data_IF_540218342985
#
_entry.id   IF_540218342985
#
_cell.length_a   1.000
_cell.length_b   1.000
_cell.length_c   1.000
_cell.angle_alpha   90.00
_cell.angle_beta   90.00
_cell.angle_gamma   90.00
#
_symmetry.space_group_name_H-M   'P 1'
#
loop_
_entity.id
_entity.type
_entity.pdbx_description
1 polymer ?
#
# COMPACT_ATOMS: atom_id res chain seq x y z
N UNK A 1 -14.00 -3.75 2.61
CA UNK A 1 -13.63 -2.30 2.08
C UNK A 1 -12.96 -1.19 3.06
N UNK A 2 -11.99 -1.78 3.22
CA UNK A 2 -10.59 -1.30 4.75
C UNK A 2 -9.68 -1.49 3.72
N UNK A 3 -9.39 -0.03 2.84
CA UNK A 3 -8.25 0.32 2.33
C UNK A 3 -7.97 1.59 2.12
N UNK A 4 -8.70 2.55 2.67
CA UNK A 4 -8.75 3.90 2.32
C UNK A 4 -8.10 4.83 3.34
N UNK A 5 -7.43 4.55 4.29
CA UNK A 5 -6.97 5.24 5.72
C UNK A 5 -5.35 5.35 5.70
N UNK A 6 -4.71 4.12 5.01
CA UNK A 6 -3.19 4.46 5.36
C UNK A 6 -3.01 4.72 3.60
N UNK A 7 -1.67 5.79 3.24
CA UNK A 7 -0.93 5.98 2.00
C UNK A 7 -0.98 5.03 1.01
N UNK A 8 -1.38 5.13 0.18
CA UNK A 8 -1.71 3.74 -0.69
C UNK A 8 -0.06 3.34 -0.68
N UNK A 9 0.16 2.17 -0.29
CA UNK A 9 1.63 1.44 -0.51
C UNK A 9 2.04 1.49 -1.88
N UNK A 10 1.21 1.71 -2.59
CA UNK A 10 1.78 0.92 -4.55
C UNK A 10 2.18 2.15 -4.76
N UNK A 11 2.00 3.65 -4.30
CA UNK A 11 2.19 5.00 -4.56
C UNK A 11 3.36 5.70 -4.13
N UNK A 12 3.62 4.86 -3.26
CA UNK A 12 5.34 5.14 -2.87
C UNK A 12 5.72 4.36 -3.40
N UNK A 13 6.32 3.03 -3.76
CA UNK A 13 6.66 1.83 -4.37
C UNK A 13 6.96 2.17 -6.29
N UNK A 14 6.21 3.28 -6.63
CA UNK A 14 6.18 3.92 -8.07
C UNK A 14 6.77 5.17 -8.30
N UNK A 15 6.30 6.12 -7.09
CA UNK A 15 7.05 7.54 -7.08
C UNK A 15 8.37 7.97 -7.29
N UNK A 16 8.57 8.58 -8.62
CA UNK A 16 9.91 8.85 -8.83
C UNK A 16 11.15 8.94 -7.73
N UNK A 17 10.56 9.89 -7.54
CA UNK A 17 11.31 10.59 -5.81
C UNK A 17 11.71 9.53 -4.67
N UNK A 18 10.77 8.16 -4.75
CA UNK A 18 10.91 7.32 -3.76
C UNK A 18 12.17 6.05 -4.47
N UNK A 19 13.15 6.44 -5.75
CA UNK A 19 14.47 5.70 -5.86
C UNK A 19 15.24 5.48 -4.95
N UNK A 20 16.26 4.75 -5.10
CA UNK A 20 16.76 4.86 -3.87
C UNK A 20 17.76 5.53 -4.09
N UNK A 21 18.12 6.21 -5.66
CA UNK A 21 19.63 7.28 -6.23
C UNK A 21 19.30 8.23 -5.79
N UNK A 22 17.63 8.64 -5.55
CA UNK A 22 17.47 9.85 -4.56
C UNK A 22 16.82 10.16 -3.56
N UNK A 23 16.52 9.38 -2.90
CA UNK A 23 16.14 9.02 -1.13
C UNK A 23 16.90 7.84 -0.78
N UNK A 24 17.92 7.99 0.12
CA UNK A 24 18.45 6.87 0.96
C UNK A 24 17.38 6.07 1.55
N UNK A 25 17.32 4.79 1.03
CA UNK A 25 16.20 3.80 1.91
C UNK A 25 14.68 4.02 0.50
N UNK A 26 15.07 4.70 -0.15
CA UNK A 26 13.30 4.52 -1.27
C UNK A 26 12.93 3.45 -1.52
N UNK A 27 11.72 3.31 -1.72
CA UNK A 27 10.63 2.03 -1.78
C UNK A 27 10.48 1.68 -3.25
N UNK A 28 10.95 2.50 -4.59
CA UNK A 28 10.65 2.40 -5.92
C UNK A 28 12.05 1.71 -6.09
N UNK A 29 11.83 0.14 -5.78
CA UNK A 29 13.29 -0.60 -6.21
C UNK A 29 13.15 -1.09 -7.96
N UNK A 30 12.26 -0.34 -8.51
CA UNK A 30 12.32 -0.64 -9.99
C UNK A 30 12.81 0.77 -10.75
N UNK A 31 13.54 1.34 -9.88
CA UNK A 31 13.65 2.99 -10.56
C UNK A 31 12.38 3.34 -11.47
N UNK A 32 11.08 3.47 -11.06
CA UNK A 32 10.76 3.35 -12.34
C UNK A 32 10.17 4.86 -12.21
N UNK A 33 10.62 5.66 -13.69
CA UNK A 33 9.91 6.97 -13.43
C UNK A 33 8.48 7.39 -14.94
N UNK A 34 8.20 8.25 -14.49
CA UNK A 34 6.92 8.60 -15.32
C UNK A 34 6.54 10.24 -14.83
N UNK A 35 6.71 10.95 -15.32
CA UNK A 35 6.43 12.38 -14.91
C UNK A 35 4.63 12.51 -14.98
N UNK A 36 3.80 11.83 -15.32
CA UNK A 36 2.72 11.85 -15.48
C UNK A 36 1.62 11.33 -14.64
N UNK A 37 3.18 10.16 -14.14
CA UNK A 37 1.59 9.00 -12.96
C UNK A 37 2.23 10.27 -11.62
N UNK A 38 3.58 10.75 -11.54
CA UNK A 38 4.17 11.68 -10.72
C UNK A 38 2.75 12.48 -10.37
N UNK A 39 2.54 13.29 -11.52
CA UNK A 39 1.88 14.07 -11.36
C UNK A 39 0.20 13.90 -10.74
N UNK A 40 -0.29 12.90 -10.96
CA UNK A 40 -1.59 12.43 -10.69
C UNK A 40 -1.54 11.77 -9.59
N UNK A 41 -0.79 11.20 -8.99
CA UNK A 41 -0.55 10.84 -7.30
C UNK A 41 -0.40 11.81 -6.71
N UNK A 42 0.49 13.03 -7.26
CA UNK A 42 0.30 14.44 -6.08
C UNK A 42 -0.80 15.11 -6.08
N UNK A 43 -1.58 15.30 -6.62
CA UNK A 43 -2.83 15.64 -6.72
C UNK A 43 -3.73 14.68 -6.00
N UNK A 44 -3.56 13.37 -6.40
CA UNK A 44 -4.69 12.34 -5.77
C UNK A 44 -4.38 12.45 -4.06
N UNK A 45 -2.99 12.83 -3.20
CA UNK A 45 -2.73 13.02 -2.07
C UNK A 45 -3.26 14.54 -1.75
N UNK A 46 -2.84 15.44 -2.49
CA UNK A 46 -3.61 16.92 -1.99
C UNK A 46 -5.47 17.03 -2.52
N UNK A 47 -5.55 15.94 -2.59
CA UNK A 47 -7.59 16.25 -2.91
C UNK A 47 -8.33 15.68 -1.64
N UNK A 48 -9.02 16.77 -1.07
CA UNK A 48 -9.75 16.33 0.15
C UNK A 48 -11.06 15.48 -0.04
N UNK A 49 -11.70 15.46 -1.11
CA UNK A 49 -13.08 14.40 -1.71
C UNK A 49 -12.41 13.40 -2.00
N UNK A 50 -12.87 12.62 -1.20
CA UNK A 50 -12.23 10.55 -1.34
C UNK A 50 -12.73 10.38 -2.98
N UNK A 51 -13.97 10.93 -3.56
CA UNK A 51 -14.66 10.12 -4.79
C UNK A 51 -13.50 10.68 -5.84
N UNK A 52 -13.15 11.86 -5.68
CA UNK A 52 -12.13 12.57 -6.70
C UNK A 52 -10.95 11.66 -6.51
N UNK A 53 -10.17 12.17 -5.29
CA UNK A 53 -8.88 11.18 -4.88
C UNK A 53 -9.05 9.18 -5.76
N UNK A 54 -10.48 8.62 -5.34
CA UNK A 54 -10.18 7.39 -5.85
C UNK A 54 -10.19 7.28 -7.56
N UNK A 55 -10.73 8.05 -7.96
CA UNK A 55 -10.64 8.48 -9.59
C UNK A 55 -9.63 8.65 -9.66
N UNK A 56 -8.57 9.56 -9.49
CA UNK A 56 -7.28 9.63 -9.21
C UNK A 56 -6.27 8.43 -9.45
N UNK A 57 -7.01 7.60 -8.50
CA UNK A 57 -5.53 6.79 -8.10
C UNK A 57 -6.26 5.50 -9.02
N UNK A 58 -7.32 5.49 -9.87
CA UNK A 58 -7.73 4.76 -10.36
C UNK A 58 -6.95 4.64 -11.39
N UNK A 59 -6.78 5.99 -12.03
CA UNK A 59 -5.77 6.00 -13.49
C UNK A 59 -4.34 6.13 -13.26
N UNK A 60 -3.90 6.43 -12.03
CA UNK A 60 -2.25 5.82 -11.61
C UNK A 60 -2.23 4.29 -11.60
N UNK A 61 -3.31 3.65 -11.46
CA UNK A 61 -2.87 2.42 -11.49
C UNK A 61 -3.47 1.68 -13.21
N UNK A 62 -4.23 2.56 -13.78
CA UNK A 62 -4.27 2.12 -14.85
C UNK A 62 -2.86 2.56 -15.69
N UNK A 63 -2.04 3.68 -15.32
CA UNK A 63 -0.91 3.56 -15.86
C UNK A 63 0.10 2.48 -15.69
N UNK A 64 0.35 2.47 -14.36
CA UNK A 64 1.55 1.11 -13.50
C UNK A 64 0.77 0.02 -14.09
N UNK A 65 -0.43 -0.28 -14.42
CA UNK A 65 -0.70 -1.59 -15.02
C UNK A 65 -0.29 -1.82 -16.47
N UNK A 66 -0.76 -0.95 -17.20
CA UNK A 66 -0.04 -0.70 -18.55
C UNK A 66 1.75 -0.63 -19.00
N UNK A 67 2.31 -0.05 -17.99
CA UNK A 67 3.77 0.29 -17.77
C UNK A 67 4.56 -1.17 -17.61
N UNK A 68 3.71 -1.95 -16.30
CA UNK A 68 3.97 -3.33 -16.05
C UNK A 68 5.66 -3.00 -15.21
N UNK A 69 6.09 -2.01 -14.49
CA UNK A 69 7.07 -1.65 -13.27
C UNK A 69 7.35 -3.33 -13.10
N UNK A 70 6.26 -3.68 -12.17
CA UNK A 70 6.39 -5.25 -11.77
C UNK A 70 5.01 -5.71 -12.06
N UNK A 71 5.69 -7.59 -12.26
CA UNK A 71 4.31 -8.14 -12.50
C UNK A 71 4.07 -8.75 -10.92
N UNK A 72 2.62 -8.25 -10.31
CA UNK A 72 2.29 -8.36 -9.66
C UNK A 72 1.54 -10.05 -9.89
N UNK A 73 2.50 -10.83 -8.73
CA UNK A 73 2.03 -12.37 -9.11
C UNK A 73 1.03 -13.15 -8.20
N UNK A 74 0.90 -12.60 -6.99
CA UNK A 74 -0.28 -12.90 -5.88
C UNK A 74 -0.18 -11.77 -4.67
N UNK A 75 -1.29 -11.48 -3.96
CA UNK A 75 -1.32 -11.04 -2.46
C UNK A 75 -1.31 -11.94 -1.38
N UNK A 76 -0.46 -11.80 -0.61
CA UNK A 76 -0.01 -12.14 0.62
C UNK A 76 -1.57 -12.50 1.48
N UNK A 77 -2.02 -13.51 1.92
CA UNK A 77 -3.13 -13.53 2.85
C UNK A 77 -2.57 -13.51 4.41
N UNK A 78 -3.26 -12.75 4.95
CA UNK A 78 -2.38 -12.59 6.85
C UNK A 78 -3.12 -13.72 7.86
N UNK A 79 -2.55 -14.72 7.59
CA UNK A 79 -2.64 -15.93 8.40
C UNK A 79 -1.59 -15.84 9.99
N UNK A 80 -2.41 -16.25 10.88
CA UNK A 80 -2.38 -16.37 12.28
C UNK A 80 -2.58 -18.09 12.55
N UNK A 81 -1.66 -18.53 13.44
CA UNK A 81 -1.34 -20.04 13.68
C UNK A 81 -1.14 -19.48 15.18
N UNK A 82 -2.10 -20.47 16.43
CA UNK A 82 -2.58 -19.65 17.38
C UNK A 82 -2.74 -21.36 18.35
N UNK A 83 -2.76 -21.66 19.67
CA UNK A 83 -2.83 -22.49 20.55
C UNK A 83 -4.43 -22.53 20.95
N UNK A 84 -4.97 -23.13 21.45
CA UNK A 84 -6.24 -23.43 21.81
C UNK A 84 -6.52 -22.40 23.07
N UNK A 85 -5.25 -21.92 23.90
CA UNK A 85 -5.24 -21.47 24.72
C UNK A 85 -5.03 -19.45 25.52
N UNK A 86 -5.01 -19.98 23.84
CA UNK A 86 -4.71 -17.79 23.04
C UNK A 86 -6.30 -17.58 22.62
N UNK A 87 -6.88 -16.44 23.09
CA UNK A 87 -8.35 -16.06 22.01
C UNK A 87 -7.93 -14.57 22.13
N UNK A 88 -9.08 -14.36 22.03
CA UNK A 88 -9.23 -12.55 21.21
C UNK A 88 -8.40 -12.85 20.13
N UNK A 89 -7.95 -13.63 19.10
CA UNK A 89 -7.12 -12.93 18.29
C UNK A 89 -8.19 -12.19 17.26
N UNK A 90 -7.67 -11.16 16.70
CA UNK A 90 -8.33 -10.21 15.92
C UNK A 90 -7.34 -9.98 15.30
N UNK A 91 -7.08 -10.53 13.19
CA UNK A 91 -6.27 -9.81 12.14
C UNK A 91 -6.53 -8.25 11.64
N UNK A 92 -5.65 -7.58 11.54
CA UNK A 92 -5.61 -6.62 11.11
C UNK A 92 -5.69 -6.61 9.83
N UNK A 93 -6.09 -6.45 8.38
CA UNK A 93 -6.26 -6.05 7.16
C UNK A 93 -4.70 -5.27 7.20
N UNK A 94 -4.67 -4.73 7.26
CA UNK A 94 -2.77 -3.95 7.03
C UNK A 94 -1.69 -5.42 6.90
N UNK A 95 -1.77 -6.00 7.96
CA UNK A 95 -0.98 -7.21 8.51
C UNK A 95 -0.38 -6.87 9.58
N UNK A 96 -0.77 -5.87 10.30
CA UNK A 96 -0.32 -4.72 11.97
C UNK A 96 0.08 -5.93 12.75
N UNK A 97 0.93 -6.11 13.34
CA UNK A 97 0.96 -7.48 14.53
C UNK A 97 0.72 -6.62 15.44
N UNK A 98 -0.55 -5.97 15.56
CA UNK A 98 -1.32 -4.63 16.70
C UNK A 98 -2.08 -5.48 17.68
N UNK A 99 -2.61 -6.42 17.21
CA UNK A 99 -3.36 -7.21 17.92
C UNK A 99 -2.66 -8.11 18.55
N UNK A 100 -1.41 -8.24 19.05
CA UNK A 100 -0.78 -9.22 20.02
C UNK A 100 -0.93 -8.61 21.08
N UNK A 101 -1.22 -7.41 21.42
CA UNK A 101 -1.39 -6.80 22.57
C UNK A 101 -2.87 -6.79 23.14
N UNK A 102 -3.57 -7.38 22.69
CA UNK A 102 -4.82 -7.26 23.25
C UNK A 102 -5.61 -9.04 22.78
N UNK A 103 -4.06 -9.79 23.52
CA UNK A 103 -4.44 -11.44 23.56
C UNK A 103 -4.96 -11.54 24.88
N UNK A 104 -5.80 -12.72 24.45
CA UNK A 104 -6.20 -13.65 26.15
C UNK A 104 -5.64 -15.03 25.95
N UNK A 105 -5.11 -15.01 27.18
CA UNK A 105 -4.85 -16.41 27.85
C UNK A 105 -5.06 -17.21 28.93
N UNK A 106 -5.92 -18.32 28.67
CA UNK A 106 -6.79 -19.14 28.67
C UNK A 106 -5.96 -20.42 29.65
#
# INVERSE_FOLDING_TARGET
MAAIKTRFSSAICFETNESPDKKPGGRNRSRYSNPEYDKIVNEAINTVDKTKAKELYVKAQEIISNDLPYITLWYPSNMVVATKRIGNIKINPSGEWTFVKDLTVN
#
